data_IF_235845949315
#
_entry.id   IF_235845949315
#
_cell.length_a   1.000
_cell.length_b   1.000
_cell.length_c   1.000
_cell.angle_alpha   90.00
_cell.angle_beta   90.00
_cell.angle_gamma   90.00
#
_symmetry.space_group_name_H-M   'P 1'
#
loop_
_entity.id
_entity.type
_entity.pdbx_description
1 polymer ?
#
# COMPACT_ATOMS: atom_id res chain seq x y z
N UNK A 1 -2.68 15.62 -5.36
CA UNK A 1 -2.31 15.24 -7.06
C UNK A 1 -1.15 14.62 -6.83
N UNK A 2 -0.07 15.45 -6.26
CA UNK A 2 1.69 14.77 -6.06
C UNK A 2 1.84 13.19 -5.55
N UNK A 3 0.89 12.26 -4.59
CA UNK A 3 0.96 11.41 -4.76
C UNK A 3 0.38 10.21 -5.55
N UNK A 4 -0.60 10.23 -6.15
CA UNK A 4 -0.90 10.00 -7.65
C UNK A 4 0.05 9.99 -8.68
N UNK A 5 0.94 11.17 -8.80
CA UNK A 5 1.64 11.20 -9.98
C UNK A 5 2.97 10.32 -9.60
N UNK A 6 3.45 10.69 -8.56
CA UNK A 6 4.46 10.04 -7.51
C UNK A 6 4.47 7.85 -7.85
N UNK A 7 3.35 7.66 -7.23
CA UNK A 7 2.89 6.50 -7.78
C UNK A 7 2.42 6.31 -9.23
N UNK A 8 1.79 6.92 -9.76
CA UNK A 8 1.81 6.56 -11.26
C UNK A 8 2.78 6.60 -12.35
N UNK A 9 4.39 7.33 -11.76
CA UNK A 9 5.62 7.55 -12.50
C UNK A 9 5.49 5.89 -11.83
N UNK A 10 5.82 5.50 -10.29
CA UNK A 10 6.35 4.26 -10.01
C UNK A 10 5.85 3.06 -10.71
N UNK A 11 5.01 2.92 -10.86
CA UNK A 11 3.81 1.83 -11.65
C UNK A 11 3.61 1.99 -13.09
N UNK A 12 3.94 3.09 -14.02
CA UNK A 12 4.41 2.53 -15.25
C UNK A 12 5.64 2.62 -15.35
N UNK A 13 6.85 2.86 -14.72
CA UNK A 13 7.98 2.78 -14.40
C UNK A 13 8.99 3.72 -15.45
N UNK A 14 8.35 5.34 -15.12
CA UNK A 14 8.70 6.57 -15.63
C UNK A 14 8.68 7.17 -14.48
N UNK A 15 8.67 6.59 -13.08
CA UNK A 15 9.53 7.37 -11.77
C UNK A 15 10.61 7.16 -11.71
N UNK A 16 11.66 7.15 -10.32
CA UNK A 16 12.83 6.86 -9.87
C UNK A 16 13.63 5.68 -10.45
N UNK A 17 14.39 5.94 -11.01
CA UNK A 17 15.05 4.59 -11.28
C UNK A 17 15.52 3.75 -9.90
N UNK A 18 14.53 2.35 -10.04
CA UNK A 18 14.56 1.67 -8.60
C UNK A 18 13.70 2.04 -7.82
N UNK A 19 13.03 2.86 -7.89
CA UNK A 19 12.18 3.15 -6.89
C UNK A 19 10.65 2.11 -7.19
N UNK A 20 10.04 1.70 -5.92
CA UNK A 20 8.99 0.82 -6.10
C UNK A 20 7.86 1.33 -5.74
N UNK A 21 6.72 0.54 -5.82
CA UNK A 21 5.32 0.76 -4.79
C UNK A 21 5.34 1.24 -3.29
N UNK A 22 6.67 -0.10 -2.49
CA UNK A 22 6.67 -0.49 -1.64
C UNK A 22 7.61 0.91 -1.13
N UNK A 23 8.64 1.02 -1.76
CA UNK A 23 9.45 2.28 -1.23
C UNK A 23 8.61 3.81 -1.04
N UNK A 24 8.01 4.19 -1.95
CA UNK A 24 7.28 4.84 -2.60
C UNK A 24 6.28 5.51 -1.47
N UNK A 25 5.39 4.30 -1.23
CA UNK A 25 4.63 4.06 0.01
C UNK A 25 5.27 4.15 1.62
N UNK A 26 6.10 3.50 1.77
CA UNK A 26 6.68 3.58 2.71
C UNK A 26 7.60 5.51 2.76
N UNK A 27 7.93 5.82 1.94
CA UNK A 27 8.10 7.57 2.04
C UNK A 27 7.02 8.13 2.34
N UNK A 28 5.79 7.97 1.43
CA UNK A 28 4.60 8.87 1.86
C UNK A 28 4.27 8.54 3.40
N UNK A 29 3.90 7.54 3.83
CA UNK A 29 3.63 7.08 4.87
C UNK A 29 4.60 7.96 5.96
N UNK A 30 6.11 7.89 6.28
CA UNK A 30 7.02 8.22 6.99
C UNK A 30 6.93 9.97 7.39
N UNK A 31 6.83 10.49 5.86
CA UNK A 31 6.95 11.59 5.96
C UNK A 31 5.62 12.06 5.56
N UNK A 32 4.51 11.73 6.54
CA UNK A 32 2.95 11.66 6.82
C UNK A 32 2.18 12.75 5.66
N UNK A 33 2.73 12.45 4.50
CA UNK A 33 2.07 13.03 3.62
C UNK A 33 0.32 12.72 2.78
N UNK A 34 0.14 11.06 3.34
CA UNK A 34 -0.66 10.29 3.02
C UNK A 34 -0.98 9.69 3.95
N UNK A 35 -2.35 8.70 4.60
CA UNK A 35 -3.02 7.92 5.05
C UNK A 35 -2.76 6.48 4.38
N UNK A 36 -3.19 5.33 4.56
CA UNK A 36 -3.10 3.78 3.96
C UNK A 36 -4.35 3.82 3.51
N UNK A 37 -5.03 3.93 3.52
CA UNK A 37 -6.16 4.37 2.77
C UNK A 37 -5.92 5.02 1.63
N UNK A 38 -5.74 6.71 1.84
CA UNK A 38 -5.69 7.50 0.52
C UNK A 38 -4.62 6.66 -0.35
N UNK A 39 -3.98 6.30 -0.05
CA UNK A 39 -2.38 5.17 -0.90
C UNK A 39 -3.54 3.86 -1.62
N UNK A 40 -4.42 3.31 -0.92
CA UNK A 40 -5.49 2.02 -1.33
C UNK A 40 -6.12 2.82 -2.41
N UNK A 41 -6.66 3.28 -2.10
CA UNK A 41 -7.67 4.21 -3.22
C UNK A 41 -6.84 4.86 -4.19
N UNK A 42 -5.66 5.46 -3.72
CA UNK A 42 -4.76 5.94 -5.08
C UNK A 42 -4.27 4.90 -6.05
N UNK A 43 -3.43 3.58 -5.82
CA UNK A 43 -3.14 2.41 -6.38
C UNK A 43 -4.40 1.80 -6.97
N UNK A 44 -5.33 1.88 -6.38
CA UNK A 44 -6.60 1.08 -7.01
C UNK A 44 -7.26 2.05 -8.48
N UNK A 45 -7.27 3.44 -8.32
CA UNK A 45 -7.43 4.22 -8.80
C UNK A 45 -6.48 3.98 -10.28
N UNK A 46 -5.17 4.24 -10.23
CA UNK A 46 -4.12 4.33 -11.66
C UNK A 46 -4.12 2.28 -11.61
N UNK A 47 -4.51 1.37 -10.79
CA UNK A 47 -4.58 -0.16 -11.30
C UNK A 47 -5.49 -0.18 -12.37
N UNK A 48 -6.79 0.27 -11.95
CA UNK A 48 -8.08 0.53 -13.36
C UNK A 48 -8.03 1.32 -14.47
N UNK A 49 -7.18 2.49 -14.09
CA UNK A 49 -6.44 3.48 -15.16
C UNK A 49 -5.47 3.02 -16.54
N UNK A 50 -4.26 2.24 -16.02
CA UNK A 50 -3.79 1.62 -16.09
C UNK A 50 -3.64 0.32 -16.93
N UNK A 51 -4.40 -0.89 -16.39
CA UNK A 51 -4.40 -2.30 -16.76
C UNK A 51 -3.98 -3.01 -15.66
N UNK A 52 -3.44 -2.19 -14.51
CA UNK A 52 -1.97 -3.04 -13.86
C UNK A 52 -3.15 -3.82 -12.71
N UNK A 53 -2.41 -4.76 -12.26
CA UNK A 53 -2.76 -5.34 -11.06
C UNK A 53 -3.03 -5.34 -9.60
N UNK A 54 -4.07 -4.42 -9.75
CA UNK A 54 -4.63 -3.97 -8.18
C UNK A 54 -4.23 -4.61 -7.10
N UNK A 55 -4.34 -6.10 -7.27
CA UNK A 55 -3.98 -7.03 -5.74
C UNK A 55 -2.65 -6.84 -5.37
N UNK A 56 -1.48 -6.73 -6.42
CA UNK A 56 -0.06 -6.45 -6.47
C UNK A 56 0.21 -4.97 -5.81
N UNK A 57 -0.75 -3.81 -6.76
CA UNK A 57 -0.33 -2.73 -6.14
C UNK A 57 -0.60 -2.50 -4.40
N UNK A 58 -1.96 -3.26 -4.28
CA UNK A 58 -2.48 -2.59 -2.71
C UNK A 58 -1.26 -3.53 -1.81
N UNK A 59 -1.06 -4.85 -2.02
CA UNK A 59 -0.17 -5.18 -1.40
C UNK A 59 1.42 -4.70 -0.98
N UNK A 60 1.57 -4.06 -1.79
CA UNK A 60 2.95 -3.53 -1.85
C UNK A 60 2.96 -2.10 -1.02
N UNK A 61 1.94 -1.58 -1.53
CA UNK A 61 1.44 -0.50 -0.68
C UNK A 61 1.26 -0.75 1.09
N UNK A 62 0.06 -1.79 1.23
CA UNK A 62 0.69 -2.41 2.45
C UNK A 62 1.77 -2.35 3.15
N UNK A 63 2.70 -3.43 2.53
CA UNK A 63 3.93 -3.71 3.07
C UNK A 63 4.93 -2.77 3.02
N UNK A 64 4.77 -1.52 2.34
CA UNK A 64 5.21 -0.15 2.75
C UNK A 64 4.58 0.56 3.71
N UNK A 65 3.46 0.23 4.24
CA UNK A 65 3.22 1.41 4.76
C UNK A 65 3.21 0.65 6.46
N UNK A 66 3.10 -0.79 6.35
CA UNK A 66 3.89 -1.34 7.96
C UNK A 66 5.46 -1.40 7.91
N UNK A 67 6.32 -1.11 7.05
CA UNK A 67 7.41 -1.06 7.09
C UNK A 67 7.98 0.50 7.80
N UNK A 68 7.09 1.19 7.14
CA UNK A 68 6.90 2.65 8.21
C UNK A 68 6.80 2.74 9.43
N UNK A 69 6.00 2.07 9.81
CA UNK A 69 5.45 2.12 11.07
C UNK A 69 6.80 1.12 12.18
N UNK A 70 6.93 0.25 11.25
CA UNK A 70 7.67 -1.07 11.92
C UNK A 70 8.59 -0.63 12.40
N UNK A 71 9.71 0.70 11.96
CA UNK A 71 11.13 1.11 12.39
C UNK A 71 11.42 1.64 13.47
N UNK A 72 9.86 1.78 14.34
CA UNK A 72 10.11 2.42 15.20
C UNK A 72 10.08 1.08 16.91
N UNK A 73 11.58 0.45 17.08
CA UNK A 73 11.38 -0.67 17.95
C UNK A 73 10.64 -0.64 19.29
N UNK A 74 10.09 -1.75 18.87
CA UNK A 74 9.56 -2.18 20.57
C UNK A 74 7.50 -2.16 19.50
N UNK A 75 7.17 -1.17 18.63
CA UNK A 75 5.95 -0.97 17.66
C UNK A 75 5.12 -1.80 16.63
N UNK A 76 6.27 -2.74 16.05
CA UNK A 76 6.16 -3.57 15.32
C UNK A 76 4.71 -4.14 14.60
N UNK A 77 4.18 -4.73 15.87
CA UNK A 77 3.52 -5.66 15.62
C UNK A 77 1.89 -4.92 16.23
N UNK A 78 1.63 -4.09 16.97
CA UNK A 78 0.75 -2.91 17.00
C UNK A 78 0.72 -1.69 15.67
N UNK A 79 2.16 -1.57 14.93
CA UNK A 79 1.85 -0.56 13.97
C UNK A 79 1.44 -1.51 12.68
N UNK A 80 1.94 -2.39 12.53
CA UNK A 80 1.40 -3.71 11.56
C UNK A 80 0.33 -3.53 11.80
N UNK A 81 -0.46 -4.18 12.97
CA UNK A 81 -1.72 -4.02 13.20
C UNK A 81 -2.90 -2.87 12.63
N UNK A 82 -2.23 -1.92 13.44
CA UNK A 82 -3.19 -0.48 12.74
C UNK A 82 -3.47 -0.25 11.26
N UNK A 83 -2.11 -0.62 10.49
CA UNK A 83 -1.76 -0.19 8.89
C UNK A 83 -2.99 -0.91 8.53
N UNK A 84 -2.96 -2.83 8.74
CA UNK A 84 -3.65 -3.47 8.05
C UNK A 84 -5.88 -2.93 8.28
N UNK A 85 -5.64 -2.57 9.80
CA UNK A 85 -6.86 -2.42 9.70
C UNK A 85 -7.37 -0.73 8.67
N UNK A 86 -6.42 -0.32 8.70
CA UNK A 86 -6.94 1.41 7.72
C UNK A 86 -6.87 0.71 6.54
N UNK A 87 -6.55 -0.65 6.32
CA UNK A 87 -6.49 -1.27 5.00
C UNK A 87 -7.28 -1.89 4.59
N UNK A 88 -7.82 -2.56 5.59
CA UNK A 88 -9.68 -3.02 5.44
C UNK A 88 -10.27 -2.36 5.94
N UNK A 89 -10.00 -1.28 6.20
CA UNK A 89 -11.45 0.07 6.31
C UNK A 89 -11.47 0.43 4.53
N UNK A 90 -10.43 0.87 4.04
CA UNK A 90 -10.49 1.24 3.14
C UNK A 90 -10.92 0.27 2.13
N UNK A 91 -10.55 -0.73 1.53
CA UNK A 91 -11.47 -1.71 0.91
C UNK A 91 -12.80 -1.85 1.25
N UNK A 92 -13.32 -1.90 2.46
CA UNK A 92 -14.51 -1.58 2.84
C UNK A 92 -15.66 -0.66 2.18
N UNK A 93 -15.04 0.47 2.03
CA UNK A 93 -15.40 1.70 1.10
C UNK A 93 -15.16 1.79 -0.29
N UNK A 94 -14.41 0.73 -0.83
CA UNK A 94 -14.69 0.14 -2.27
C UNK A 94 -15.57 -0.46 -2.43
N UNK A 95 -16.81 -0.06 -3.05
CA UNK A 95 -18.08 -0.69 -2.73
C UNK A 95 -18.22 -1.62 -4.13
N UNK A 96 -17.33 -1.72 -5.36
CA UNK A 96 -17.34 -2.46 -6.54
C UNK A 96 -16.64 -3.73 -6.70
N UNK A 97 -16.38 -4.20 -8.02
CA UNK A 97 -15.25 -5.47 -8.11
C UNK A 97 -14.10 -5.60 -7.81
N UNK A 98 -14.12 -4.05 -7.47
CA UNK A 98 -12.64 -3.90 -7.61
C UNK A 98 -12.22 -3.96 -5.88
N UNK A 99 -13.10 -3.89 -5.48
CA UNK A 99 -13.18 -4.05 -3.43
C UNK A 99 -12.31 -5.80 -3.45
N UNK A 100 -12.87 -6.52 -4.23
CA UNK A 100 -12.27 -7.91 -3.88
C UNK A 100 -10.52 -7.74 -3.74
N UNK A 101 -9.94 -7.59 -5.15
CA UNK A 101 -8.91 -7.00 -5.43
C UNK A 101 -7.92 -6.46 -4.27
N UNK A 102 -8.50 -5.60 -3.78
CA UNK A 102 -7.95 -4.64 -2.93
C UNK A 102 -7.90 -5.73 -1.40
N UNK A 103 -8.95 -6.39 -1.00
CA UNK A 103 -9.03 -7.54 0.10
C UNK A 103 -7.82 -8.31 -0.14
N UNK A 104 -8.22 -9.43 -1.09
CA UNK A 104 -6.89 -9.70 -1.79
C UNK A 104 -5.52 -9.30 -1.25
N UNK A 105 -5.14 -8.35 -2.09
CA UNK A 105 -4.06 -7.62 -2.16
C UNK A 105 -3.83 -7.25 -0.53
N UNK A 106 -4.50 -6.63 0.63
CA UNK A 106 -4.56 -6.52 1.75
C UNK A 106 -3.77 -7.78 2.76
N UNK A 107 -4.64 -8.80 2.39
CA UNK A 107 -4.39 -10.45 2.72
C UNK A 107 -3.21 -10.93 2.45
N UNK A 108 -2.58 -11.20 1.34
CA UNK A 108 -1.24 -11.11 0.64
C UNK A 108 -0.67 -10.64 1.22
N UNK A 109 -0.71 -8.96 1.70
CA UNK A 109 0.27 -8.30 2.49
C UNK A 109 0.50 -8.96 4.05
N UNK A 110 -0.84 -9.22 4.37
CA UNK A 110 -0.79 -10.09 6.04
C UNK A 110 0.31 -11.15 6.42
N UNK A 111 -0.26 -11.90 5.24
CA UNK A 111 0.92 -13.33 4.98
C UNK A 111 2.02 -12.96 4.81
N UNK A 112 2.83 -12.13 4.20
CA UNK A 112 4.17 -11.41 3.85
C UNK A 112 4.41 -10.81 5.08
N UNK A 113 3.65 -9.91 6.33
CA UNK A 113 3.97 -9.83 7.46
C UNK A 113 4.15 -10.62 8.57
N UNK A 114 3.08 -11.91 8.23
CA UNK A 114 3.18 -12.46 9.68
C UNK A 114 4.26 -13.46 8.89
N UNK A 115 5.33 -13.83 7.93
CA UNK A 115 6.02 -14.43 8.03
C UNK A 115 7.07 -13.69 8.92
N UNK A 116 7.59 -14.29 10.02
CA UNK A 116 8.96 -14.05 10.65
C UNK A 116 9.92 -13.15 10.15
N UNK A 117 10.79 -12.63 9.85
CA UNK A 117 11.49 -11.50 9.67
C UNK A 117 12.85 -12.78 10.27
N UNK A 118 13.48 -14.10 9.61
CA UNK A 118 14.21 -14.87 9.56
C UNK A 118 15.49 -14.88 9.44
#
# INVERSE_FOLDING_TARGET
MEIKQTLLGVISGTGEAGETVVSASHKIIKEGTATVGDLIHTVFEIGKETGKDTEELVKDVVVGAVQATGETAGAAEEGATKVIVEAEQAAGEITEEGGESVRKGVAKAKEIIKEPLK
#
